data_IF_176895492356
#
_entry.id   IF_176895492356
#
_cell.length_a   1.000
_cell.length_b   1.000
_cell.length_c   1.000
_cell.angle_alpha   90.00
_cell.angle_beta   90.00
_cell.angle_gamma   90.00
#
_symmetry.space_group_name_H-M   'P 1'
#
loop_
_entity.id
_entity.type
_entity.pdbx_description
1 polymer ?
#
# COMPACT_ATOMS: atom_id res chain seq x y z
N UNK A 1 12.91 -8.00 -26.25
CA UNK A 1 12.64 -6.93 -25.11
C UNK A 1 13.26 -7.52 -24.10
N UNK A 2 14.79 -7.03 -23.75
CA UNK A 2 15.54 -7.75 -23.10
C UNK A 2 15.49 -6.58 -22.11
N UNK A 3 15.01 -7.14 -20.51
CA UNK A 3 15.40 -6.25 -19.81
C UNK A 3 16.71 -6.81 -18.91
N UNK A 4 17.85 -6.03 -19.07
CA UNK A 4 19.11 -6.16 -17.96
C UNK A 4 18.89 -6.79 -17.15
N UNK A 5 19.71 -8.08 -16.76
CA UNK A 5 19.48 -8.75 -15.69
C UNK A 5 19.81 -7.64 -14.51
N UNK A 6 20.16 -6.90 -14.32
CA UNK A 6 20.84 -5.80 -13.72
C UNK A 6 19.58 -5.12 -13.44
N UNK A 7 18.36 -4.89 -13.91
CA UNK A 7 17.78 -3.46 -13.78
C UNK A 7 16.76 -4.54 -13.16
N UNK A 8 16.21 -5.93 -13.24
CA UNK A 8 15.62 -6.73 -12.87
C UNK A 8 15.31 -7.18 -11.01
N UNK A 9 16.93 -7.53 -11.06
CA UNK A 9 17.32 -7.27 -9.84
C UNK A 9 17.26 -6.04 -9.35
N UNK A 10 17.59 -4.78 -9.27
CA UNK A 10 17.40 -3.87 -8.35
C UNK A 10 15.70 -3.43 -8.20
N UNK A 11 14.76 -4.19 -8.99
CA UNK A 11 13.34 -3.98 -9.27
C UNK A 11 12.98 -4.99 -8.09
N UNK A 12 13.43 -6.10 -8.22
CA UNK A 12 13.13 -7.23 -6.94
C UNK A 12 13.40 -6.48 -5.49
N UNK A 13 14.68 -6.21 -5.53
CA UNK A 13 15.50 -5.53 -4.40
C UNK A 13 14.64 -4.73 -3.48
N UNK A 14 14.23 -3.44 -4.62
CA UNK A 14 13.29 -2.57 -3.44
C UNK A 14 12.18 -2.97 -3.59
N UNK A 15 11.32 -4.00 -4.41
CA UNK A 15 10.08 -4.41 -3.96
C UNK A 15 10.32 -4.63 -2.33
N UNK A 16 11.02 -5.73 -2.40
CA UNK A 16 11.23 -6.84 -1.20
C UNK A 16 11.88 -5.88 0.27
N UNK A 17 12.46 -4.64 0.08
CA UNK A 17 12.46 -3.53 0.84
C UNK A 17 11.32 -3.06 1.34
N UNK A 18 10.23 -2.53 0.46
CA UNK A 18 9.40 -1.56 1.16
C UNK A 18 8.02 -2.32 1.46
N UNK A 19 7.92 -3.97 0.94
CA UNK A 19 7.27 -4.62 1.69
C UNK A 19 8.00 -5.76 2.93
N UNK A 20 9.37 -5.49 3.44
CA UNK A 20 9.93 -5.73 4.51
C UNK A 20 9.50 -4.59 5.44
N UNK A 21 9.33 -3.22 5.22
CA UNK A 21 9.08 -2.15 6.20
C UNK A 21 7.90 -2.42 6.38
N UNK A 22 6.59 -2.42 5.53
CA UNK A 22 5.56 -3.07 5.74
C UNK A 22 5.15 -4.07 6.46
N UNK A 23 5.36 -5.27 6.46
CA UNK A 23 5.47 -6.53 7.29
C UNK A 23 6.02 -6.32 9.04
N UNK A 24 7.73 -5.10 8.71
CA UNK A 24 7.57 -4.31 10.01
C UNK A 24 6.85 -3.33 10.84
N UNK A 25 5.45 -2.81 10.02
CA UNK A 25 4.74 -2.09 10.65
C UNK A 25 3.20 -3.15 11.05
N UNK A 26 3.86 -4.06 11.05
CA UNK A 26 2.62 -5.50 11.01
C UNK A 26 1.65 -5.58 10.17
N UNK A 27 1.46 -5.23 9.08
CA UNK A 27 0.31 -5.21 7.91
C UNK A 27 1.08 -6.78 6.88
N UNK A 28 1.23 -7.28 8.06
CA UNK A 28 1.31 -9.02 7.11
C UNK A 28 0.02 -9.83 7.61
N UNK A 29 -0.82 -10.17 6.67
CA UNK A 29 -1.94 -10.82 6.97
C UNK A 29 -2.95 -9.43 7.32
N UNK A 30 -2.81 -8.33 7.68
CA UNK A 30 -3.74 -7.40 8.27
C UNK A 30 -3.61 -6.40 7.93
N UNK A 31 -5.09 -5.72 7.01
CA UNK A 31 -4.69 -4.48 6.56
C UNK A 31 -4.98 -3.22 7.29
N UNK A 32 -4.03 -2.65 6.91
CA UNK A 32 -3.42 -1.15 7.74
C UNK A 32 -4.07 -0.05 6.96
N UNK A 33 -4.86 1.13 7.55
CA UNK A 33 -5.83 2.05 7.04
C UNK A 33 -5.20 3.21 7.30
N UNK A 34 -4.59 3.91 6.90
CA UNK A 34 -3.98 5.44 7.12
C UNK A 34 -5.60 6.49 6.95
N UNK A 35 -5.99 6.95 8.42
CA UNK A 35 -7.43 7.59 8.24
C UNK A 35 -6.59 9.09 8.14
N UNK A 36 -5.49 9.65 7.95
CA UNK A 36 -4.88 11.16 7.77
C UNK A 36 -4.04 11.20 6.28
N UNK A 37 -3.78 12.03 5.57
CA UNK A 37 -3.38 12.71 4.52
C UNK A 37 -2.27 12.39 5.23
N UNK A 38 -0.92 12.04 4.37
CA UNK A 38 0.49 12.12 4.60
C UNK A 38 1.32 13.05 4.63
N UNK A 39 1.96 13.12 5.88
CA UNK A 39 2.59 14.28 6.15
C UNK A 39 3.83 14.24 5.15
N UNK A 40 4.45 15.26 4.43
CA UNK A 40 5.61 16.11 3.42
C UNK A 40 6.65 14.99 4.33
N UNK A 41 7.00 15.15 5.68
CA UNK A 41 8.37 14.59 6.29
C UNK A 41 8.38 13.32 6.58
N UNK A 42 7.06 12.61 6.19
CA UNK A 42 6.93 11.16 6.56
C UNK A 42 6.66 10.35 5.26
N UNK A 43 7.13 10.78 4.31
CA UNK A 43 6.78 10.07 2.90
C UNK A 43 7.93 8.54 3.05
N UNK A 44 7.47 7.56 3.08
CA UNK A 44 8.30 6.07 2.97
C UNK A 44 8.29 5.42 1.50
N UNK A 45 7.34 6.41 0.51
CA UNK A 45 7.91 6.12 -1.00
C UNK A 45 8.30 7.37 -1.44
N UNK A 46 8.74 7.46 -2.50
CA UNK A 46 9.13 8.60 -3.37
C UNK A 46 7.79 9.01 -3.92
N UNK A 47 7.55 10.14 -3.68
CA UNK A 47 6.28 11.15 -4.18
C UNK A 47 4.72 10.38 -3.83
N UNK A 48 4.65 9.88 -2.68
CA UNK A 48 2.94 9.58 -2.61
C UNK A 48 2.45 10.81 -2.62
N UNK A 49 1.04 10.44 -3.05
CA UNK A 49 0.25 10.91 -3.01
C UNK A 49 -0.44 11.55 -1.92
N UNK A 50 -1.03 12.97 -2.18
CA UNK A 50 -1.58 13.42 -0.58
C UNK A 50 -2.95 13.74 -0.58
N UNK A 51 -3.64 13.52 -1.75
CA UNK A 51 -4.86 13.84 -2.47
C UNK A 51 -5.82 12.25 -2.02
N UNK A 52 -5.21 11.38 -1.62
CA UNK A 52 -5.39 9.88 -1.46
C UNK A 52 -4.99 9.55 -0.32
N UNK A 53 -6.06 8.67 0.68
CA UNK A 53 -5.62 7.88 1.39
C UNK A 53 -5.03 6.43 1.19
N UNK A 54 -4.17 5.80 1.94
CA UNK A 54 -3.70 4.80 1.73
C UNK A 54 -3.41 3.45 2.16
N UNK A 55 -3.99 2.42 1.90
CA UNK A 55 -3.92 1.55 2.87
C UNK A 55 -2.76 -0.10 2.25
N UNK A 56 -2.34 -0.52 3.25
CA UNK A 56 -0.97 -1.33 2.90
C UNK A 56 -1.05 -2.85 3.79
N UNK A 57 -1.37 -3.50 3.09
CA UNK A 57 -0.85 -5.06 3.39
C UNK A 57 -0.02 -6.19 2.75
N UNK A 58 0.24 -7.24 3.17
CA UNK A 58 1.64 -8.21 2.63
C UNK A 58 0.79 -9.20 2.77
N UNK A 59 0.31 -9.84 1.71
CA UNK A 59 -0.29 -11.46 2.04
C UNK A 59 0.94 -12.19 1.25
N UNK A 60 0.76 -13.58 2.44
CA UNK A 60 1.33 -14.81 1.60
C UNK A 60 0.09 -15.72 0.93
N UNK A 61 0.45 -15.95 -0.47
CA UNK A 61 -0.79 -16.46 -1.80
C UNK A 61 -0.08 -18.11 -1.64
N UNK A 62 0.69 -18.28 -0.90
CA UNK A 62 0.98 -19.65 -0.84
C UNK A 62 0.06 -20.84 0.04
N UNK A 63 -0.37 -19.54 1.08
CA UNK A 63 -1.41 -20.06 2.34
C UNK A 63 -3.07 -19.88 1.96
N UNK A 64 -3.10 -19.67 0.54
CA UNK A 64 -4.46 -19.61 0.40
C UNK A 64 -5.47 -18.50 -0.59
N UNK A 65 -6.06 -18.17 -0.98
CA UNK A 65 -7.10 -17.36 -1.35
C UNK A 65 -7.38 -16.17 -0.39
N UNK A 66 -6.88 -14.36 -1.05
CA UNK A 66 -7.22 -13.42 0.10
C UNK A 66 -8.71 -13.08 -0.09
N UNK A 67 -9.31 -12.85 0.20
CA UNK A 67 -10.59 -11.58 0.02
C UNK A 67 -10.20 -10.45 1.09
N UNK A 68 -10.90 -9.35 -0.24
CA UNK A 68 -11.11 -8.09 0.86
C UNK A 68 -12.14 -7.43 0.33
N UNK A 69 -13.00 -6.81 1.61
CA UNK A 69 -14.01 -6.63 1.57
C UNK A 69 -13.90 -4.86 1.67
N UNK A 70 -15.01 -4.23 0.88
CA UNK A 70 -15.09 -3.24 0.82
C UNK A 70 -15.98 -2.66 1.38
N UNK A 71 -15.97 -1.12 2.32
CA UNK A 71 -17.26 -0.85 3.15
C UNK A 71 -18.21 -0.28 1.92
N UNK A 72 -19.58 -0.32 2.38
CA UNK A 72 -20.62 0.61 0.97
C UNK A 72 -20.35 2.03 1.40
N UNK A 73 -19.79 2.96 0.54
CA UNK A 73 -19.50 4.26 0.37
C UNK A 73 -20.90 4.87 0.69
N UNK A 74 -21.16 5.76 1.72
CA UNK A 74 -21.99 7.02 1.97
C UNK A 74 -22.56 7.66 0.93
N UNK A 75 -23.18 7.90 -0.59
CA UNK A 75 -22.81 9.02 -1.09
C UNK A 75 -23.68 10.33 0.11
N UNK A 76 -23.03 10.93 0.26
CA UNK A 76 -23.43 12.44 1.38
C UNK A 76 -24.30 13.10 0.25
N UNK A 77 -25.49 13.04 -0.19
CA UNK A 77 -25.88 14.22 -0.68
C UNK A 77 -25.75 15.72 -0.55
N UNK A 78 -25.29 16.20 -1.18
CA UNK A 78 -24.35 18.14 -0.44
C UNK A 78 -25.73 18.63 -0.36
N UNK A 79 -26.63 18.39 0.88
CA UNK A 79 -27.14 19.30 1.29
C UNK A 79 -26.60 19.94 2.94
N UNK A 80 -26.64 21.08 3.19
CA UNK A 80 -25.36 21.80 4.32
C UNK A 80 -24.22 21.53 4.72
N UNK A 81 -24.04 22.48 3.59
CA UNK A 81 -22.55 23.07 4.08
C UNK A 81 -22.74 24.46 3.76
#
# INVERSE_FOLDING_TARGET
MSLSFTSCLLAMALLAFYMGKMVASGSLGRLFHGREAVSIEAQNVVRRNRDALYSSTVFDLDTGPVTITLPETVHVDGGDQ
#
